data_IF_770111430542
#
_entry.id   IF_770111430542
#
_cell.length_a   1.000
_cell.length_b   1.000
_cell.length_c   1.000
_cell.angle_alpha   90.00
_cell.angle_beta   90.00
_cell.angle_gamma   90.00
#
_symmetry.space_group_name_H-M   'P 1'
#
loop_
_entity.id
_entity.type
_entity.pdbx_description
1 polymer ?
#
# COMPACT_ATOMS: atom_id res chain seq x y z
N UNK A 1 4.14 -2.38 -10.00
CA UNK A 1 3.59 -1.79 -8.75
C UNK A 1 2.72 -0.49 -9.37
N UNK A 2 3.69 0.38 -9.43
CA UNK A 2 3.65 1.96 -9.52
C UNK A 2 2.73 2.29 -10.88
N UNK A 3 3.42 2.35 -11.58
CA UNK A 3 2.62 2.18 -12.91
C UNK A 3 0.80 1.56 -13.37
N UNK A 4 1.48 0.42 -12.36
CA UNK A 4 -0.51 -0.39 -12.79
C UNK A 4 -1.01 0.63 -12.02
N UNK A 5 -0.76 1.19 -11.00
CA UNK A 5 -1.47 1.85 -9.84
C UNK A 5 -1.47 3.27 -10.00
N UNK A 6 -0.98 3.85 -11.82
CA UNK A 6 -1.32 4.76 -12.12
C UNK A 6 -0.57 6.11 -11.35
N UNK A 7 0.49 6.16 -10.56
CA UNK A 7 1.23 6.74 -10.10
C UNK A 7 0.31 7.08 -9.35
N UNK A 8 -0.32 6.54 -8.48
CA UNK A 8 -1.24 7.41 -7.30
C UNK A 8 -1.68 6.55 -6.33
N UNK A 9 -1.80 7.09 -4.99
CA UNK A 9 -2.37 5.95 -4.07
C UNK A 9 -3.76 5.53 -4.42
N UNK A 10 -3.87 3.99 -4.23
CA UNK A 10 -5.01 3.44 -4.29
C UNK A 10 -5.88 3.84 -4.10
N UNK A 11 -5.69 4.19 -2.76
CA UNK A 11 -6.75 4.71 -1.05
C UNK A 11 -7.50 5.89 -1.67
N UNK A 12 -6.81 6.92 -1.79
CA UNK A 12 -6.82 8.35 -2.15
C UNK A 12 -6.80 8.88 -3.14
N UNK A 13 -5.89 8.09 -4.59
CA UNK A 13 -5.86 9.22 -5.46
C UNK A 13 -4.81 10.35 -5.30
N UNK A 14 -3.54 10.13 -4.48
CA UNK A 14 -2.72 11.71 -4.22
C UNK A 14 -1.74 11.04 -5.17
N UNK A 15 -1.10 12.15 -5.61
CA UNK A 15 0.64 11.86 -6.21
C UNK A 15 1.55 12.13 -5.28
N UNK A 16 1.35 11.87 -4.04
CA UNK A 16 2.23 12.17 -3.04
C UNK A 16 3.44 11.42 -3.31
N UNK A 17 4.68 11.40 -2.10
CA UNK A 17 5.70 10.32 -1.80
C UNK A 17 4.70 8.84 -1.71
N UNK A 18 4.93 8.13 -3.02
CA UNK A 18 4.37 6.48 -2.38
C UNK A 18 5.34 5.38 -2.30
N UNK A 19 5.01 4.72 -1.37
CA UNK A 19 5.13 3.16 -0.81
C UNK A 19 4.67 2.20 -1.12
N UNK A 20 5.35 1.37 -1.42
CA UNK A 20 4.70 -0.41 -2.10
C UNK A 20 4.11 -0.65 -0.33
N UNK A 21 2.93 -1.22 -0.29
CA UNK A 21 2.46 -1.77 1.44
C UNK A 21 1.74 -3.13 0.76
N UNK A 22 1.99 -4.09 1.53
CA UNK A 22 1.04 -5.37 1.64
C UNK A 22 -0.52 -4.93 1.97
N UNK A 23 -1.49 -5.50 0.90
CA UNK A 23 -2.69 -5.39 0.94
C UNK A 23 -3.07 -6.34 2.56
N UNK A 24 -2.19 -7.81 2.50
CA UNK A 24 -2.28 -8.88 3.84
C UNK A 24 -1.19 -8.34 4.14
N UNK A 25 -1.22 -7.82 5.73
CA UNK A 25 0.22 -8.18 6.21
C UNK A 25 1.16 -8.84 6.27
N UNK A 26 2.41 -8.62 5.95
CA UNK A 26 3.35 -9.70 5.92
C UNK A 26 3.44 -10.67 7.48
N UNK A 27 3.51 -10.13 8.60
CA UNK A 27 3.25 -10.22 9.94
C UNK A 27 2.07 -11.57 9.84
N UNK A 28 1.21 -11.35 9.23
CA UNK A 28 -0.04 -12.21 9.27
C UNK A 28 0.10 -13.32 7.95
N UNK A 29 1.35 -13.70 7.35
CA UNK A 29 1.18 -14.76 6.13
C UNK A 29 0.96 -14.16 4.71
N UNK A 30 1.47 -12.45 4.71
CA UNK A 30 1.25 -11.62 3.49
C UNK A 30 2.04 -12.30 2.40
N UNK A 31 1.71 -12.52 1.52
CA UNK A 31 2.64 -12.88 0.13
C UNK A 31 3.58 -11.57 -0.52
N UNK A 32 4.77 -11.39 -1.04
CA UNK A 32 5.48 -10.69 -1.82
C UNK A 32 4.58 -10.86 -3.23
N UNK A 33 3.88 -11.26 -3.38
CA UNK A 33 3.26 -11.26 -4.43
C UNK A 33 2.80 -10.53 -5.21
N UNK A 34 3.00 -9.67 -6.86
CA UNK A 34 1.88 -8.84 -6.84
C UNK A 34 0.69 -8.06 -6.42
N UNK A 35 -0.35 -9.28 -6.67
CA UNK A 35 -1.66 -9.52 -6.06
C UNK A 35 -1.72 -9.19 -4.88
N UNK A 36 -0.59 -8.92 -3.74
CA UNK A 36 -0.84 -8.89 -2.20
C UNK A 36 -0.33 -7.12 -2.10
N UNK A 37 0.40 -6.11 -3.06
CA UNK A 37 1.06 -5.47 -3.33
C UNK A 37 0.06 -4.60 -3.47
N UNK A 38 0.11 -2.95 -2.75
CA UNK A 38 -0.65 -2.12 -3.38
C UNK A 38 0.69 -0.75 -3.05
N UNK A 39 0.05 0.54 -4.56
CA UNK A 39 0.85 2.05 -4.02
C UNK A 39 0.18 2.79 -2.64
N UNK A 40 0.28 2.65 -1.79
CA UNK A 40 -0.30 3.50 -1.09
C UNK A 40 0.47 5.16 -0.54
N UNK A 41 0.07 6.57 -0.75
CA UNK A 41 0.60 7.29 -0.13
C UNK A 41 0.85 7.58 1.70
N UNK A 42 2.52 7.95 2.04
CA UNK A 42 2.61 7.82 3.51
C UNK A 42 1.27 7.99 4.38
N UNK A 43 0.72 9.07 4.50
CA UNK A 43 -0.48 9.11 5.71
C UNK A 43 -1.66 8.41 5.49
N UNK A 44 -2.19 7.42 4.26
CA UNK A 44 -2.63 6.70 3.72
C UNK A 44 -1.97 4.98 4.48
N UNK A 45 -1.14 4.54 4.40
CA UNK A 45 0.21 3.58 4.69
C UNK A 45 0.02 3.78 6.20
N UNK A 46 0.78 4.91 7.14
CA UNK A 46 0.69 5.22 8.35
C UNK A 46 -0.78 4.74 8.74
N UNK A 47 -2.02 5.04 8.63
CA UNK A 47 -3.41 4.86 9.10
C UNK A 47 -3.63 3.45 8.97
N UNK A 48 -3.29 2.70 7.60
CA UNK A 48 -3.40 1.09 7.85
C UNK A 48 -2.44 0.48 8.66
N UNK A 49 -1.26 0.44 8.78
CA UNK A 49 -0.54 0.24 9.88
C UNK A 49 -0.87 0.57 11.45
N UNK A 50 -1.61 1.63 11.49
CA UNK A 50 -1.97 2.02 12.68
C UNK A 50 -3.34 1.27 13.05
N UNK A 51 -4.03 0.47 12.38
CA UNK A 51 -4.96 -0.19 12.47
C UNK A 51 -5.17 -1.63 12.66
N UNK A 52 -3.86 -2.20 12.91
CA UNK A 52 -2.61 -3.43 13.09
C UNK A 52 -2.39 -3.79 14.19
N UNK A 53 -2.71 -2.89 15.03
CA UNK A 53 -1.99 -3.09 16.64
C UNK A 53 -3.15 -3.33 17.65
#
# INVERSE_FOLDING_TARGET
MYARDGWKCVQCGAMAPLSLDHIWPWSLGGSDRPENLQTLCMPCNLRKGASTS
#
